data_IF_869005002020
#
_entry.id   IF_869005002020
#
_cell.length_a   1.000
_cell.length_b   1.000
_cell.length_c   1.000
_cell.angle_alpha   90.00
_cell.angle_beta   90.00
_cell.angle_gamma   90.00
#
_symmetry.space_group_name_H-M   'P 1'
#
loop_
_entity.id
_entity.type
_entity.pdbx_description
1 polymer ?
#
# COMPACT_ATOMS: atom_id res chain seq x y z
N UNK A 1 12.97 -19.81 31.52
CA UNK A 1 12.32 -20.27 30.52
C UNK A 1 11.41 -19.08 30.18
N UNK A 2 11.51 -18.72 28.92
CA UNK A 2 10.78 -17.35 28.39
C UNK A 2 9.49 -17.89 28.07
N UNK A 3 7.97 -17.77 28.36
CA UNK A 3 7.46 -18.19 28.12
C UNK A 3 6.77 -17.59 26.51
N UNK A 4 6.28 -18.90 25.82
CA UNK A 4 5.54 -19.45 24.80
C UNK A 4 4.47 -18.88 25.04
N UNK A 5 4.32 -17.65 24.34
CA UNK A 5 2.99 -17.04 24.12
C UNK A 5 2.10 -18.13 23.13
N UNK A 6 1.07 -18.94 22.84
CA UNK A 6 0.37 -19.10 22.07
C UNK A 6 -0.44 -18.10 21.40
N UNK A 7 0.17 -18.16 20.15
CA UNK A 7 -0.64 -17.04 19.39
C UNK A 7 -1.64 -18.11 18.69
N UNK A 8 -2.45 -18.01 18.63
CA UNK A 8 -3.90 -18.09 18.65
C UNK A 8 -3.85 -18.08 17.61
N UNK A 9 -3.51 -18.87 16.32
CA UNK A 9 -3.34 -18.83 15.00
C UNK A 9 -4.65 -17.83 14.39
N UNK A 10 -4.24 -16.73 14.28
CA UNK A 10 -5.21 -15.91 13.30
C UNK A 10 -5.67 -16.52 11.52
N UNK A 11 -6.47 -16.45 11.47
CA UNK A 11 -7.27 -17.10 10.43
C UNK A 11 -6.62 -16.53 9.47
N UNK A 12 -5.54 -17.16 8.45
CA UNK A 12 -4.62 -15.81 7.36
C UNK A 12 -5.59 -15.27 6.87
N UNK A 13 -5.05 -14.39 6.29
CA UNK A 13 -5.68 -13.10 6.18
C UNK A 13 -5.99 -13.36 4.15
N UNK A 14 -7.43 -12.75 3.96
CA UNK A 14 -7.45 -12.95 2.58
C UNK A 14 -6.49 -11.82 1.80
N UNK A 15 -5.58 -12.20 0.59
CA UNK A 15 -4.85 -11.21 0.16
C UNK A 15 -5.31 -11.14 -1.36
N UNK A 16 -5.38 -10.20 -1.86
CA UNK A 16 -5.42 -10.30 -3.37
C UNK A 16 -4.09 -9.33 -3.63
N UNK A 17 -3.61 -10.47 -4.61
CA UNK A 17 -2.41 -9.60 -5.95
C UNK A 17 -3.19 -9.23 -7.23
N UNK A 18 -3.05 -7.73 -7.43
CA UNK A 18 -3.60 -7.48 -9.40
C UNK A 18 -2.20 -7.00 -9.75
N UNK A 19 -2.37 -7.50 -10.89
CA UNK A 19 -1.13 -7.16 -11.90
C UNK A 19 -0.84 -9.05 -12.33
N UNK A 20 0.32 -8.78 -13.59
CA UNK A 20 0.87 -9.80 -14.33
C UNK A 20 2.26 -10.09 -14.44
N UNK A 21 2.41 -10.64 -14.92
CA UNK A 21 3.95 -11.65 -15.04
C UNK A 21 4.87 -11.86 -13.74
N UNK A 22 5.89 -12.14 -14.02
CA UNK A 22 7.04 -13.02 -12.86
C UNK A 22 7.01 -12.07 -11.34
N UNK A 23 7.20 -10.85 -11.90
CA UNK A 23 7.14 -9.76 -10.29
C UNK A 23 5.31 -10.11 -9.56
N UNK A 24 4.77 -10.08 -10.29
CA UNK A 24 3.43 -10.45 -9.50
C UNK A 24 3.19 -12.33 -9.04
N UNK A 25 3.77 -12.97 -10.18
CA UNK A 25 3.71 -14.14 -9.39
C UNK A 25 4.54 -14.51 -8.49
N UNK A 26 5.81 -13.94 -8.30
CA UNK A 26 6.57 -13.85 -7.36
C UNK A 26 6.13 -13.41 -6.31
N UNK A 27 5.04 -12.17 -6.16
CA UNK A 27 4.71 -11.59 -4.78
C UNK A 27 3.77 -12.44 -4.72
N UNK A 28 2.81 -13.86 -5.30
CA UNK A 28 2.25 -14.53 -4.67
C UNK A 28 2.35 -15.21 -3.93
N UNK A 29 3.48 -16.31 -4.28
CA UNK A 29 4.32 -17.31 -4.01
C UNK A 29 5.16 -16.78 -2.34
N UNK A 30 5.42 -15.23 -2.34
CA UNK A 30 6.15 -14.92 -1.17
C UNK A 30 5.02 -14.47 -0.34
N UNK A 31 3.70 -13.97 -0.34
CA UNK A 31 2.73 -13.63 0.47
C UNK A 31 2.02 -14.91 1.17
N UNK A 32 1.80 -16.17 -0.29
CA UNK A 32 1.38 -17.41 0.85
C UNK A 32 2.40 -18.07 1.52
N UNK A 33 3.98 -17.84 1.62
CA UNK A 33 5.32 -18.34 2.54
C UNK A 33 4.45 -17.42 3.41
N UNK A 34 4.57 -16.44 3.71
CA UNK A 34 4.32 -15.10 4.62
C UNK A 34 2.78 -15.28 5.60
N UNK A 35 2.01 -16.40 5.21
CA UNK A 35 0.59 -16.80 5.86
C UNK A 35 -1.01 -16.41 5.04
N UNK A 36 -0.46 -15.52 3.87
CA UNK A 36 -1.47 -14.93 3.23
C UNK A 36 -2.57 -15.78 2.62
N UNK A 37 -3.83 -16.04 2.35
CA UNK A 37 -4.44 -17.08 1.25
C UNK A 37 -5.02 -16.16 0.35
N UNK A 38 -4.56 -16.79 -0.71
CA UNK A 38 -4.40 -15.90 -1.95
C UNK A 38 -6.18 -16.02 -2.42
N UNK A 39 -6.96 -14.99 -3.06
CA UNK A 39 -8.21 -14.65 -3.58
C UNK A 39 -8.16 -13.43 -3.92
N UNK A 40 -9.06 -13.90 -5.36
CA UNK A 40 -9.70 -12.59 -6.30
C UNK A 40 -10.02 -11.48 -4.98
N UNK A 41 -10.04 -10.14 -5.20
CA UNK A 41 -10.41 -9.04 -4.61
C UNK A 41 -12.00 -9.03 -4.19
N UNK A 42 -12.13 -9.03 -3.18
CA UNK A 42 -14.30 -9.14 -2.49
C UNK A 42 -14.12 -8.61 -1.24
N UNK A 43 -15.26 -8.60 -0.48
CA UNK A 43 -15.99 -7.63 0.46
C UNK A 43 -14.86 -8.47 1.53
N UNK A 44 -14.02 -9.60 1.97
CA UNK A 44 -13.68 -9.96 2.91
C UNK A 44 -11.98 -9.70 2.71
N UNK A 45 -11.72 -9.62 1.50
CA UNK A 45 -10.33 -8.83 0.86
C UNK A 45 -9.34 -8.04 2.61
N UNK A 46 -8.39 -8.15 2.77
CA UNK A 46 -8.03 -7.68 4.28
C UNK A 46 -6.70 -7.14 3.75
N UNK A 47 -5.97 -7.40 2.62
CA UNK A 47 -4.46 -6.71 2.31
C UNK A 47 -4.65 -7.29 0.49
N UNK A 48 -4.08 -5.99 -0.44
CA UNK A 48 -3.72 -6.46 -1.65
C UNK A 48 -2.55 -5.35 -2.27
N UNK A 49 -2.03 -6.38 -2.90
CA UNK A 49 -0.47 -5.76 -3.37
C UNK A 49 -1.14 -4.93 -5.62
N UNK A 50 -1.20 -4.64 -5.51
CA UNK A 50 -1.05 -3.49 -7.01
C UNK A 50 0.24 -3.86 -7.51
N UNK A 51 0.30 -4.56 -8.86
CA UNK A 51 1.93 -4.41 -9.49
C UNK A 51 2.22 -3.82 -10.86
N UNK A 52 2.19 -2.68 -11.05
CA UNK A 52 1.77 -2.17 -12.31
C UNK A 52 3.02 -2.14 -13.25
N UNK A 53 2.70 -1.88 -14.55
CA UNK A 53 4.05 -1.80 -15.49
C UNK A 53 3.87 -0.42 -16.32
N UNK A 54 4.55 0.70 -15.87
CA UNK A 54 4.80 1.78 -16.64
C UNK A 54 3.42 2.82 -16.08
N UNK A 55 2.38 2.73 -16.21
CA UNK A 55 1.56 3.29 -16.14
C UNK A 55 0.23 2.65 -15.63
N UNK A 56 -0.07 2.41 -14.11
CA UNK A 56 -1.22 1.79 -13.51
C UNK A 56 -2.35 2.50 -13.93
N UNK A 57 -3.68 1.33 -14.21
CA UNK A 57 -5.08 1.45 -14.45
C UNK A 57 -5.36 1.92 -13.12
N UNK A 58 -6.17 2.90 -13.23
CA UNK A 58 -6.03 3.90 -11.65
C UNK A 58 -7.83 3.26 -11.17
N UNK A 59 -8.26 2.39 -12.15
CA UNK A 59 -9.77 1.49 -11.77
C UNK A 59 -9.39 0.32 -10.29
N UNK A 60 -8.40 0.10 -10.39
CA UNK A 60 -8.36 -0.96 -9.40
C UNK A 60 -7.29 -0.42 -8.27
N UNK A 61 -6.83 0.53 -8.16
CA UNK A 61 -6.47 1.07 -6.90
C UNK A 61 -7.47 1.94 -6.44
N UNK A 62 -8.20 3.15 -7.16
CA UNK A 62 -9.52 3.75 -6.69
C UNK A 62 -10.75 2.35 -6.17
N UNK A 63 -11.06 1.23 -6.73
CA UNK A 63 -11.65 0.42 -6.21
C UNK A 63 -11.66 -0.07 -4.76
N UNK A 64 -10.41 -0.43 -4.80
CA UNK A 64 -9.68 -0.76 -3.74
C UNK A 64 -9.96 0.35 -2.12
N UNK A 65 -9.59 1.77 -2.88
CA UNK A 65 -9.64 2.82 -1.52
C UNK A 65 -10.59 2.99 -1.28
N UNK A 66 -12.05 2.79 -2.29
CA UNK A 66 -13.19 3.17 -2.09
C UNK A 66 -14.10 2.02 -1.13
N UNK A 67 -13.04 1.05 -0.87
CA UNK A 67 -13.27 -0.51 0.15
C UNK A 67 -12.95 -0.40 0.81
N UNK A 68 -12.04 0.71 1.33
CA UNK A 68 -11.19 0.77 2.14
C UNK A 68 -10.08 -0.44 2.72
N UNK A 69 -9.64 -0.94 1.78
CA UNK A 69 -8.64 -1.75 1.50
C UNK A 69 -7.28 -1.60 1.46
N UNK A 70 -6.43 -2.01 2.44
CA UNK A 70 -5.16 -1.41 2.96
C UNK A 70 -4.43 -1.93 1.48
N UNK A 71 -3.49 -1.49 0.44
CA UNK A 71 -2.90 -2.00 -0.15
C UNK A 71 -1.58 -1.56 -0.90
N UNK A 72 -0.52 -2.25 -1.35
CA UNK A 72 1.47 -1.66 -1.43
C UNK A 72 0.40 -1.50 -3.32
N UNK A 73 1.51 -0.53 -3.43
CA UNK A 73 1.85 0.07 -5.04
C UNK A 73 3.11 -0.56 -5.33
N UNK A 74 2.78 -1.23 -6.24
CA UNK A 74 4.26 -1.69 -7.04
C UNK A 74 4.33 -1.01 -8.11
N UNK A 75 5.14 -0.30 -8.65
CA UNK A 75 5.33 0.37 -9.88
C UNK A 75 6.76 -0.66 -10.74
N UNK A 76 6.24 -0.79 -11.72
CA UNK A 76 8.11 -1.06 -12.91
C UNK A 76 8.63 -0.42 -13.87
N UNK A 77 9.20 0.17 -14.29
CA UNK A 77 9.11 0.80 -15.23
C UNK A 77 11.01 0.28 -15.62
N UNK A 78 10.92 0.90 -17.25
CA UNK A 78 12.70 0.43 -17.78
C UNK A 78 13.66 0.56 -17.54
N UNK A 79 13.60 1.45 -16.41
CA UNK A 79 15.35 1.60 -15.39
C UNK A 79 15.04 1.32 -13.96
N UNK A 80 13.58 1.24 -13.52
CA UNK A 80 13.59 1.17 -12.06
C UNK A 80 12.14 0.36 -11.54
N UNK A 81 12.29 0.44 -10.18
CA UNK A 81 11.02 -0.49 -9.42
C UNK A 81 10.67 0.28 -8.48
N UNK A 82 9.70 0.72 -7.99
CA UNK A 82 9.23 1.30 -7.31
C UNK A 82 8.40 0.70 -6.07
N UNK A 83 8.82 0.82 -4.81
CA UNK A 83 7.90 -0.34 -4.17
C UNK A 83 7.37 1.10 -2.94
N UNK A 84 5.85 1.01 -2.75
CA UNK A 84 5.19 2.53 -2.20
C UNK A 84 4.52 3.08 -2.52
N UNK A 85 3.82 4.13 -2.07
CA UNK A 85 3.34 4.11 -0.60
C UNK A 85 2.35 3.07 -0.68
N UNK A 86 2.55 2.53 1.02
CA UNK A 86 1.26 1.34 1.34
C UNK A 86 0.12 2.70 1.83
N UNK A 87 -0.93 1.93 0.78
CA UNK A 87 -2.44 3.37 1.11
C UNK A 87 -3.15 2.33 1.99
N UNK A 88 -3.29 3.12 2.73
CA UNK A 88 -3.91 2.93 4.37
C UNK A 88 -5.47 3.90 3.93
N UNK A 89 -6.50 3.50 4.04
CA UNK A 89 -8.12 4.04 4.06
C UNK A 89 -7.88 4.94 5.26
N UNK A 90 -8.64 6.26 5.03
CA UNK A 90 -8.60 7.54 5.90
C UNK A 90 -7.11 8.72 6.03
N UNK A 91 -6.19 8.29 4.70
CA UNK A 91 -4.91 9.23 5.24
C UNK A 91 -3.92 9.41 4.17
N UNK A 92 -3.33 8.18 4.25
CA UNK A 92 -2.56 8.00 3.24
C UNK A 92 -2.64 8.26 1.59
N UNK A 93 -1.39 8.95 1.27
CA UNK A 93 -0.97 9.12 -0.47
C UNK A 93 -1.52 7.76 -1.37
N UNK A 94 -2.59 8.08 -2.11
CA UNK A 94 -3.01 6.76 -2.93
C UNK A 94 -2.47 7.02 -4.12
N UNK A 95 -2.39 5.92 -5.14
CA UNK A 95 -2.39 6.23 -6.36
C UNK A 95 -2.46 7.42 -7.17
N UNK A 96 -3.37 8.18 -7.20
CA UNK A 96 -3.60 9.33 -7.85
C UNK A 96 -2.75 10.36 -7.11
N UNK A 97 -1.87 10.57 -5.71
CA UNK A 97 -1.16 11.43 -5.40
C UNK A 97 0.11 11.47 -5.81
N UNK A 98 0.43 9.67 -5.80
CA UNK A 98 1.90 9.81 -6.75
C UNK A 98 1.83 10.44 -8.10
N UNK A 99 0.51 10.10 -8.79
CA UNK A 99 0.40 10.59 -10.10
C UNK A 99 0.64 11.90 -10.82
N UNK A 100 -0.14 12.80 -9.72
CA UNK A 100 -0.11 13.87 -9.39
C UNK A 100 1.24 14.52 -9.39
N UNK A 101 1.91 14.00 -8.30
CA UNK A 101 2.90 14.11 -8.30
C UNK A 101 4.17 14.27 -9.22
N UNK A 102 3.88 12.99 -9.97
CA UNK A 102 4.64 12.48 -10.82
C UNK A 102 4.68 13.59 -12.40
N UNK A 103 3.61 13.98 -12.30
CA UNK A 103 2.80 15.05 -13.08
C UNK A 103 3.30 16.54 -13.12
N UNK A 104 3.29 16.73 -11.61
CA UNK A 104 3.70 17.99 -11.37
C UNK A 104 5.52 17.97 -11.60
N UNK A 105 6.05 17.16 -11.80
CA UNK A 105 7.49 17.14 -11.55
C UNK A 105 7.89 16.76 -13.23
N UNK A 106 7.05 15.93 -13.97
CA UNK A 106 7.52 15.85 -15.08
C UNK A 106 6.33 15.54 -16.07
N UNK A 107 5.75 17.12 -16.83
CA UNK A 107 4.39 16.81 -17.36
C UNK A 107 4.11 16.04 -18.56
N UNK A 108 5.36 15.50 -19.15
CA UNK A 108 5.04 14.60 -20.35
C UNK A 108 5.21 13.13 -20.00
N UNK A 109 5.60 12.98 -18.71
CA UNK A 109 6.15 11.20 -18.40
C UNK A 109 4.52 10.18 -18.68
N UNK A 110 3.61 10.87 -18.37
CA UNK A 110 2.22 10.35 -18.78
C UNK A 110 1.94 9.81 -19.82
N UNK A 111 2.39 11.22 -21.18
CA UNK A 111 2.27 11.03 -22.62
C UNK A 111 3.84 9.67 -23.07
N UNK A 112 4.61 9.75 -22.58
CA UNK A 112 5.60 8.47 -22.92
C UNK A 112 5.35 7.11 -22.46
N UNK A 113 4.33 7.08 -20.54
CA UNK A 113 4.12 6.37 -20.43
C UNK A 113 3.25 4.96 -21.37
N UNK A 114 2.50 6.16 -21.97
CA UNK A 114 0.75 5.88 -22.65
C UNK A 114 1.87 4.87 -24.06
N UNK A 115 2.67 4.99 -24.12
CA UNK A 115 3.69 5.24 -25.80
C UNK A 115 4.21 3.01 -25.22
N UNK A 116 4.50 3.07 -23.93
CA UNK A 116 4.80 1.89 -23.83
C UNK A 116 3.68 0.70 -22.98
N UNK A 117 2.66 1.09 -23.58
CA UNK A 117 1.53 0.16 -22.82
C UNK A 117 1.23 -0.75 -23.64
N UNK A 118 1.03 -2.10 -23.09
CA UNK A 118 1.67 -3.60 -23.32
C UNK A 118 2.53 -3.78 -23.13
N UNK A 119 3.62 -2.99 -23.48
CA UNK A 119 5.06 -3.69 -23.52
C UNK A 119 5.50 -3.86 -22.09
N UNK A 120 6.62 -4.86 -21.68
CA UNK A 120 6.89 -5.18 -20.86
C UNK A 120 8.26 -4.56 -20.28
N UNK A 121 8.67 -4.11 -19.46
CA UNK A 121 9.92 -3.38 -19.10
C UNK A 121 11.28 -4.72 -18.70
N UNK A 122 12.53 -4.23 -19.13
CA UNK A 122 13.34 -4.75 -18.70
C UNK A 122 13.68 -5.26 -16.94
N UNK A 123 12.86 -4.66 -16.39
CA UNK A 123 12.87 -4.62 -14.80
C UNK A 123 12.07 -6.05 -14.49
N UNK A 124 11.06 -6.50 -15.68
CA UNK A 124 10.50 -7.81 -15.33
C UNK A 124 11.27 -9.16 -15.10
N UNK A 125 12.43 -8.59 -14.91
CA UNK A 125 13.99 -9.83 -14.63
C UNK A 125 13.37 -10.52 -13.56
N UNK A 126 14.06 -11.76 -13.13
CA UNK A 126 13.84 -12.23 -11.93
C UNK A 126 14.64 -12.00 -10.53
N UNK A 127 15.39 -10.98 -10.48
CA UNK A 127 16.47 -10.12 -9.45
C UNK A 127 15.62 -9.34 -9.03
N UNK A 128 14.55 -8.76 -10.15
CA UNK A 128 13.35 -7.56 -9.31
C UNK A 128 12.08 -8.17 -9.00
N UNK A 129 11.67 -9.28 -9.68
CA UNK A 129 10.72 -9.97 -8.80
C UNK A 129 11.47 -10.63 -7.81
N UNK A 130 12.16 -11.15 -7.21
CA UNK A 130 12.52 -11.13 -5.80
C UNK A 130 12.75 -10.21 -4.83
N UNK A 131 12.99 -9.30 -4.93
CA UNK A 131 13.10 -7.62 -4.56
C UNK A 131 11.39 -7.29 -3.84
N UNK A 132 10.66 -7.24 -5.16
CA UNK A 132 9.43 -6.77 -5.27
C UNK A 132 8.74 -7.96 -4.17
N UNK A 133 9.01 -9.14 -4.31
CA UNK A 133 7.87 -9.96 -3.37
C UNK A 133 8.65 -10.20 -2.02
N UNK A 134 9.77 -9.83 -1.79
CA UNK A 134 10.28 -9.72 -0.24
C UNK A 134 9.73 -8.64 0.51
N UNK A 135 9.96 -7.27 -0.16
CA UNK A 135 9.29 -6.08 0.30
C UNK A 135 7.59 -6.08 0.24
N UNK A 136 7.13 -6.89 -0.06
CA UNK A 136 5.32 -7.10 -0.53
C UNK A 136 5.23 -8.12 0.74
N UNK A 137 5.94 -9.20 1.14
CA UNK A 137 5.56 -9.92 1.91
C UNK A 137 6.02 -9.47 3.91
N UNK A 138 7.11 -8.45 3.45
CA UNK A 138 7.66 -7.69 4.46
C UNK A 138 6.11 -7.21 4.57
N UNK A 139 6.10 -6.06 4.29
CA UNK A 139 5.09 -5.02 4.48
C UNK A 139 3.54 -5.49 4.90
N UNK A 140 3.57 -6.91 4.27
CA UNK A 140 1.97 -7.16 4.17
C UNK A 140 2.18 -7.86 6.03
N UNK A 141 3.36 -8.53 6.64
CA UNK A 141 3.47 -8.49 8.17
C UNK A 141 3.62 -7.82 8.92
N UNK A 142 4.30 -6.80 8.62
CA UNK A 142 3.93 -5.31 9.18
C UNK A 142 2.48 -4.89 9.32
N UNK A 143 2.03 -4.81 8.52
CA UNK A 143 0.43 -4.20 8.51
C UNK A 143 -0.39 -5.47 9.47
N UNK A 144 -0.03 -6.44 9.09
CA UNK A 144 -1.13 -7.27 10.04
C UNK A 144 -0.20 -7.24 11.99
N UNK A 145 0.84 -6.71 11.69
CA UNK A 145 1.32 -6.69 12.98
C UNK A 145 1.03 -5.45 13.50
N UNK A 146 -0.04 -4.38 12.89
CA UNK A 146 -0.43 -3.23 13.22
C UNK A 146 0.73 -1.74 13.45
N UNK A 147 1.80 -2.04 12.32
CA UNK A 147 3.11 -1.19 12.59
C UNK A 147 3.09 -1.36 10.92
N UNK A 148 2.34 -0.67 10.37
CA UNK A 148 2.26 -0.66 8.23
C UNK A 148 3.87 0.21 8.06
N UNK A 149 4.13 -0.15 7.22
CA UNK A 149 5.06 0.38 6.55
C UNK A 149 5.35 1.40 5.40
N UNK A 150 6.38 2.33 4.46
CA UNK A 150 5.71 2.71 3.58
C UNK A 150 4.63 3.49 3.19
N UNK A 151 4.01 4.24 4.66
CA UNK A 151 2.76 4.86 3.88
C UNK A 151 2.71 5.68 3.48
N UNK A 152 3.89 7.07 3.70
CA UNK A 152 4.17 8.46 3.03
C UNK A 152 5.33 8.37 2.33
N UNK A 153 5.73 6.69 2.30
CA UNK A 153 7.29 6.73 1.30
C UNK A 153 6.92 5.93 0.51
N UNK A 154 7.54 5.96 -0.60
CA UNK A 154 8.48 4.95 -1.79
C UNK A 154 10.09 4.59 -1.66
N UNK A 155 10.07 3.50 -2.27
CA UNK A 155 11.26 2.97 -1.92
C UNK A 155 11.25 3.09 -3.78
N UNK A 156 12.99 3.54 -4.36
CA UNK A 156 13.36 3.58 -5.56
C UNK A 156 14.55 2.53 -5.97
N UNK A 157 14.44 1.50 -6.64
CA UNK A 157 15.51 0.94 -6.82
C UNK A 157 15.78 1.34 -8.17
N UNK A 158 17.25 1.66 -8.82
CA UNK A 158 17.62 1.98 -10.08
C UNK A 158 17.69 0.68 -10.51
N UNK A 159 17.54 -0.09 -11.91
CA UNK A 159 17.87 -1.06 -12.41
C UNK A 159 18.98 -0.84 -13.93
N UNK A 160 19.58 -1.64 -14.01
CA UNK A 160 20.73 -1.73 -14.85
C UNK A 160 20.80 -2.86 -15.32
N UNK A 161 20.40 -3.53 -16.57
CA UNK A 161 20.97 -4.77 -17.24
C UNK A 161 19.87 -5.77 -16.13
N UNK A 162 18.45 -5.41 -15.96
CA UNK A 162 17.54 -6.17 -15.19
C UNK A 162 18.75 -6.88 -13.73
N UNK A 163 19.32 -5.78 -13.08
CA UNK A 163 20.15 -5.90 -11.85
C UNK A 163 19.50 -4.99 -10.98
N UNK A 164 18.98 -4.98 -9.92
CA UNK A 164 18.21 -3.58 -9.53
C UNK A 164 19.66 -3.27 -8.07
N UNK A 165 19.80 -2.11 -7.88
CA UNK A 165 20.28 -1.36 -7.03
C UNK A 165 20.01 -2.21 -5.45
N UNK A 166 21.34 -2.20 -4.72
CA UNK A 166 21.11 -3.06 -3.52
C UNK A 166 20.43 -2.00 -2.11
N UNK A 167 20.73 -0.86 -2.71
CA UNK A 167 20.71 0.06 -1.70
C UNK A 167 19.60 0.86 -2.43
N UNK A 168 17.65 1.38 -1.90
CA UNK A 168 17.21 1.88 -2.52
C UNK A 168 16.92 3.26 -2.03
N UNK A 169 16.94 4.34 -3.05
CA UNK A 169 16.32 5.64 -2.77
C UNK A 169 14.70 5.82 -1.70
N UNK A 170 14.64 6.10 -0.49
CA UNK A 170 13.52 6.74 0.18
C UNK A 170 13.48 7.70 -0.92
N UNK A 171 11.67 7.43 -0.91
CA UNK A 171 11.13 9.24 -1.15
C UNK A 171 10.09 8.98 -0.94
N UNK A 172 9.75 10.62 0.10
CA UNK A 172 8.65 10.82 0.66
C UNK A 172 7.85 11.50 -0.16
N UNK A 173 6.42 10.88 -0.45
CA UNK A 173 4.81 10.58 -1.40
C UNK A 173 3.61 11.59 0.03
N UNK A 174 3.80 13.05 -0.25
CA UNK A 174 2.84 13.72 1.22
C UNK A 174 1.31 13.79 -0.24
N UNK A 175 0.61 13.49 0.74
CA UNK A 175 -0.59 13.52 0.24
C UNK A 175 -1.06 14.95 -1.11
N UNK A 176 -1.38 14.79 -1.86
CA UNK A 176 -1.17 15.30 -3.04
C UNK A 176 -2.85 16.84 -2.98
N UNK A 177 -2.88 18.03 -3.04
CA UNK A 177 -3.31 19.04 -2.57
C UNK A 177 -4.92 18.49 -3.49
N UNK A 178 -4.69 18.53 -4.55
CA UNK A 178 -5.81 18.50 -6.13
C UNK A 178 -5.97 16.98 -6.05
N UNK A 179 -5.94 15.78 -5.04
CA UNK A 179 -6.20 14.81 -4.93
C UNK A 179 -7.62 14.52 -4.31
N UNK A 180 -8.57 14.11 -4.55
CA UNK A 180 -9.88 13.68 -4.09
C UNK A 180 -9.94 12.79 -2.91
N UNK A 181 -8.73 12.57 -2.64
CA UNK A 181 -8.61 11.44 -1.34
C UNK A 181 -8.03 12.58 -0.08
N UNK A 182 -7.68 13.17 -0.26
CA UNK A 182 -7.64 14.23 0.69
C UNK A 182 -8.84 14.63 1.79
N UNK A 183 -10.23 14.72 0.61
CA UNK A 183 -11.60 15.27 1.39
C UNK A 183 -11.99 13.83 1.94
N UNK A 184 -11.50 12.87 1.32
CA UNK A 184 -12.27 11.42 1.95
C UNK A 184 -11.41 11.34 3.88
N UNK A 185 -9.79 11.65 3.89
CA UNK A 185 -9.22 12.01 5.00
C UNK A 185 -9.75 12.59 6.18
N UNK A 186 -10.21 13.85 5.48
CA UNK A 186 -10.99 15.00 6.29
C UNK A 186 -12.50 14.36 6.79
N UNK A 187 -12.63 14.03 5.87
CA UNK A 187 -14.55 13.15 5.77
C UNK A 187 -13.64 12.17 7.40
N UNK A 188 -12.85 11.23 7.45
CA UNK A 188 -13.02 10.37 8.64
C UNK A 188 -12.38 11.02 9.50
N UNK A 189 -11.58 11.98 9.42
CA UNK A 189 -11.20 12.39 10.88
C UNK A 189 -12.22 13.31 11.54
N UNK A 190 -13.73 13.71 10.47
CA UNK A 190 -14.65 14.56 11.43
C UNK A 190 -15.83 13.49 12.09
N UNK A 191 -16.17 11.82 11.61
CA UNK A 191 -16.42 10.87 11.96
C UNK A 191 -16.13 10.69 13.29
N UNK A 192 -14.76 10.49 13.06
CA UNK A 192 -13.98 10.36 14.71
C UNK A 192 -13.73 11.52 15.92
N UNK A 193 -14.02 12.28 15.31
CA UNK A 193 -14.27 13.74 16.49
C UNK A 193 -15.94 13.76 16.91
N UNK A 194 -16.86 12.84 15.99
CA UNK A 194 -18.22 13.33 16.56
C UNK A 194 -18.34 11.80 17.60
N UNK A 195 -17.72 11.16 17.68
CA UNK A 195 -18.32 9.73 18.53
C UNK A 195 -16.91 10.08 19.99
N UNK A 196 -16.40 11.10 20.24
CA UNK A 196 -16.66 11.63 21.79
C UNK A 196 -17.47 12.14 22.43
N UNK A 197 -17.52 11.44 23.31
CA UNK A 197 -18.83 12.01 24.42
C UNK A 197 -18.14 13.12 25.15
N UNK A 198 -18.99 14.26 24.66
CA UNK A 198 -18.46 15.69 25.12
C UNK A 198 -18.70 15.67 26.83
N UNK A 199 -17.83 15.44 27.06
CA UNK A 199 -17.31 15.65 28.75
C UNK A 199 -16.80 17.21 28.77
N UNK A 200 -17.26 17.77 29.44
CA UNK A 200 -17.22 19.37 29.25
C UNK A 200 -16.34 19.97 29.97
N UNK A 201 -15.69 20.86 29.54
CA UNK A 201 -14.68 21.90 30.63
C UNK A 201 -13.42 21.54 31.41
N UNK A 202 -11.93 21.89 30.81
CA UNK A 202 -10.78 22.32 31.19
C UNK A 202 -9.89 22.76 30.93
N UNK A 203 -8.91 23.86 30.71
CA UNK A 203 -8.18 24.27 29.85
C UNK A 203 -6.58 22.94 30.07
N UNK A 204 -5.95 22.94 29.03
CA UNK A 204 -5.03 22.68 29.20
C UNK A 204 -3.65 22.37 27.79
N UNK A 205 -2.33 23.04 28.11
CA UNK A 205 -1.67 23.83 26.64
C UNK A 205 -1.20 22.64 25.19
N UNK A 206 -1.33 23.16 24.71
CA UNK A 206 -0.75 22.49 23.24
C UNK A 206 0.92 21.65 23.64
N UNK A 207 0.23 20.46 23.56
CA UNK A 207 2.11 19.35 23.55
C UNK A 207 1.72 17.90 22.38
N UNK A 208 2.50 18.18 20.84
CA UNK A 208 2.47 16.86 20.61
C UNK A 208 1.11 16.54 20.21
N UNK A 209 0.67 16.46 19.45
CA UNK A 209 -0.39 15.51 18.81
C UNK A 209 0.31 14.72 17.87
N UNK A 210 0.35 13.07 18.40
CA UNK A 210 0.63 12.05 17.62
C UNK A 210 -0.45 11.09 17.27
N UNK A 211 -1.16 11.03 16.05
CA UNK A 211 -1.86 10.38 15.46
C UNK A 211 -2.40 9.20 16.75
N UNK A 212 -2.86 8.30 17.11
CA UNK A 212 -2.96 7.20 17.87
C UNK A 212 -4.34 6.62 16.72
N UNK A 213 -3.56 5.41 16.05
CA UNK A 213 -4.61 5.19 14.84
C UNK A 213 -5.43 4.02 16.11
N UNK A 214 -6.41 4.04 15.72
CA UNK A 214 -7.49 2.73 16.25
C UNK A 214 -7.25 1.71 15.42
N UNK A 215 -7.78 0.03 16.12
CA UNK A 215 -7.40 -1.10 15.88
C UNK A 215 -8.51 -1.60 14.41
N UNK A 216 -8.46 -2.02 13.52
CA UNK A 216 -9.01 -2.40 12.29
C UNK A 216 -10.25 -3.61 12.97
N UNK A 217 -11.35 -3.05 12.74
CA UNK A 217 -12.73 -4.08 13.16
C UNK A 217 -12.64 -5.46 13.43
N UNK A 218 -12.57 -6.05 14.47
CA UNK A 218 -13.11 -7.37 14.90
C UNK A 218 -13.84 -8.13 13.53
N UNK A 219 -14.20 -9.51 12.77
CA UNK A 219 -14.94 -9.23 12.13
C UNK A 219 -16.50 -9.82 13.30
N UNK A 220 -17.65 -9.17 13.23
CA UNK A 220 -18.75 -9.30 14.10
C UNK A 220 -19.17 -11.14 13.65
N UNK A 221 -18.97 -12.03 14.80
CA UNK A 221 -19.22 -13.28 15.10
C UNK A 221 -21.04 -13.25 14.65
N UNK A 222 -21.56 -13.59 13.98
CA UNK A 222 -23.09 -14.09 13.96
C UNK A 222 -23.35 -15.28 14.73
N UNK A 223 -23.86 -15.00 15.30
CA UNK A 223 -24.54 -15.87 16.80
C UNK A 223 -25.58 -16.92 15.70
N UNK A 224 -25.17 -18.20 15.66
CA UNK A 224 -26.53 -18.99 15.49
C UNK A 224 -26.07 -20.53 16.35
#
# INVERSE_FOLDING_TARGET
AVPHTDHTAASPARVAVIGTGPPADATRVALEQAGATLAPVDSNTRFAVLVDHFLSPAEPSQDLLRSDIPHLLIRLTDQSVWLGPLVLPGGSPCLACVELHSHDREPLAGLLAAQLLGERPATDASSCAAIIAAFAALAYRHTLAESPVLVSTRLRFQVTDGRPTISPQAESVPAHPRCGCVSLAHSASLTHSADRPHSGTEAQTDLMNEPRWLPLRAPHARAA
#
